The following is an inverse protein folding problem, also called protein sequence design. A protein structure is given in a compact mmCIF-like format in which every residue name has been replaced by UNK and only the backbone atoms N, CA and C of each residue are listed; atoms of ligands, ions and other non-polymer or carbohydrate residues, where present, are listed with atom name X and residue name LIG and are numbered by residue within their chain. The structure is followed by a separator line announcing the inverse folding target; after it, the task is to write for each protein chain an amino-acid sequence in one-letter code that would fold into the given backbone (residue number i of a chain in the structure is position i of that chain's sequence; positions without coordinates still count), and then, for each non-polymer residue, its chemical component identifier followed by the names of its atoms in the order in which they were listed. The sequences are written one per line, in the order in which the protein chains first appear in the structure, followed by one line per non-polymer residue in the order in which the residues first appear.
data_IF_749454042066
#
_entry.id   IF_749454042066
#
_cell.length_a   1.000
_cell.length_b   1.000
_cell.length_c   1.000
_cell.angle_alpha   90.00
_cell.angle_beta   90.00
_cell.angle_gamma   90.00
#
_symmetry.space_group_name_H-M   'P 1'
#
loop_
_entity.id
_entity.type
_entity.pdbx_description
1 polymer ?
#
# COMPACT_ATOMS: atom_id res chain seq x y z
N UNK A 1 18.23 5.46 1.93
CA UNK A 1 19.14 5.22 2.46
C UNK A 1 19.08 3.11 1.91
N UNK A 2 20.22 2.98 2.47
CA UNK A 2 19.76 1.46 2.18
C UNK A 2 19.96 0.36 3.27
N UNK A 3 19.10 -0.42 3.78
CA UNK A 3 18.93 -0.94 4.84
C UNK A 3 19.46 -2.90 4.64
N UNK A 4 19.91 -3.67 5.28
CA UNK A 4 19.68 -5.18 5.00
C UNK A 4 18.50 -5.59 6.04
N UNK A 5 17.43 -6.18 5.50
CA UNK A 5 16.69 -6.80 6.62
C UNK A 5 15.90 -8.05 5.81
N UNK A 6 15.88 -9.06 6.15
CA UNK A 6 15.08 -10.31 5.65
C UNK A 6 15.38 -10.58 4.90
N UNK A 7 17.05 -10.96 4.75
CA UNK A 7 17.86 -11.09 3.71
C UNK A 7 18.35 -10.33 2.11
N UNK A 8 17.34 -9.37 2.10
CA UNK A 8 17.64 -8.76 1.03
C UNK A 8 17.72 -6.82 1.70
N UNK A 9 18.03 -5.81 0.39
CA UNK A 9 18.72 -4.56 0.80
C UNK A 9 17.57 -3.92 0.47
N UNK A 10 16.96 -3.05 1.22
CA UNK A 10 15.84 -2.26 1.03
C UNK A 10 16.36 -0.76 0.25
N UNK A 11 16.14 -0.68 -0.34
CA UNK A 11 15.44 0.95 -0.38
C UNK A 11 14.63 1.91 0.87
N UNK A 12 15.27 2.73 1.60
CA UNK A 12 14.63 3.83 2.55
C UNK A 12 14.48 4.84 2.59
N UNK A 13 13.70 6.00 2.74
CA UNK A 13 13.58 7.40 3.40
C UNK A 13 13.43 7.49 4.65
N UNK A 14 13.87 8.25 5.64
CA UNK A 14 13.48 8.68 6.70
C UNK A 14 13.28 10.17 6.90
N UNK A 15 12.29 10.90 7.08
CA UNK A 15 11.92 11.95 7.58
C UNK A 15 11.36 12.09 8.73
N UNK A 16 11.26 14.01 9.22
CA UNK A 16 10.76 14.12 10.21
C UNK A 16 11.64 14.04 11.75
N UNK A 17 11.10 14.84 12.87
CA UNK A 17 12.12 14.84 14.00
C UNK A 17 12.39 13.52 14.42
N UNK A 18 13.14 13.22 15.45
CA UNK A 18 13.97 12.27 16.07
C UNK A 18 12.46 12.66 17.58
N UNK A 19 12.27 10.96 18.16
CA UNK A 19 11.50 11.33 19.37
C UNK A 19 9.82 11.52 18.86
N UNK A 20 10.12 12.24 17.60
CA UNK A 20 8.22 11.81 17.40
C UNK A 20 7.54 10.48 16.69
N UNK A 21 6.24 10.08 17.23
CA UNK A 21 5.69 8.98 16.76
C UNK A 21 6.04 8.52 15.35
N UNK A 22 6.42 6.90 14.77
CA UNK A 22 6.97 6.66 13.88
C UNK A 22 5.37 6.26 12.76
N UNK A 23 5.73 6.75 11.68
CA UNK A 23 4.82 6.75 10.54
C UNK A 23 5.07 5.62 9.40
N UNK A 24 4.83 4.54 9.37
CA UNK A 24 5.26 3.28 7.90
C UNK A 24 4.27 3.63 6.90
N UNK A 25 4.60 4.40 5.53
CA UNK A 25 3.89 4.18 4.28
C UNK A 25 4.45 2.99 3.65
N UNK A 26 3.37 2.24 3.00
CA UNK A 26 3.61 1.34 2.54
C UNK A 26 2.96 1.31 1.46
N UNK A 27 3.40 1.11 -0.07
CA UNK A 27 2.86 0.97 -1.75
C UNK A 27 1.55 0.63 -2.15
N UNK A 28 1.33 0.60 -3.05
CA UNK A 28 0.38 -0.04 -3.96
C UNK A 28 1.51 -1.11 -4.69
N UNK A 29 0.68 -1.57 -5.17
CA UNK A 29 1.69 -2.88 -6.69
C UNK A 29 2.16 -2.02 -7.71
N UNK A 30 3.20 -2.31 -8.10
CA UNK A 30 4.05 -1.42 -9.12
C UNK A 30 4.46 -0.14 -8.60
N UNK A 31 4.46 0.90 -7.46
CA UNK A 31 4.59 1.74 -7.14
C UNK A 31 5.60 1.89 -6.38
N UNK A 32 6.65 3.02 -5.82
CA UNK A 32 7.81 3.30 -4.93
C UNK A 32 6.98 4.21 -3.99
N UNK A 33 8.19 4.16 -3.60
CA UNK A 33 8.14 5.27 -2.24
C UNK A 33 7.53 6.80 -2.43
N UNK A 34 7.93 7.22 -3.77
CA UNK A 34 7.52 8.75 -4.23
C UNK A 34 6.10 8.40 -4.60
N UNK A 35 5.39 7.62 -4.20
CA UNK A 35 3.66 7.83 -4.49
C UNK A 35 2.96 8.68 -3.48
N UNK A 36 4.36 8.67 -2.18
CA UNK A 36 3.92 9.22 -0.37
C UNK A 36 4.38 10.62 -0.22
N UNK A 37 4.73 10.95 -1.13
CA UNK A 37 5.60 12.73 -1.04
C UNK A 37 4.56 13.65 -1.00
N UNK A 38 3.41 13.27 -1.23
CA UNK A 38 2.38 14.47 -0.63
C UNK A 38 1.82 14.30 0.80
N UNK A 39 1.95 12.98 0.92
CA UNK A 39 1.85 12.56 2.39
C UNK A 39 3.13 12.98 3.53
N UNK A 40 4.26 12.95 2.82
CA UNK A 40 5.59 12.67 3.81
C UNK A 40 5.80 14.44 4.00
N UNK A 41 5.11 15.56 2.58
CA UNK A 41 5.25 16.89 2.84
C UNK A 41 4.34 17.27 3.47
N UNK A 42 2.73 17.13 3.60
CA UNK A 42 1.86 17.53 4.98
C UNK A 42 2.28 16.80 6.46
N UNK A 43 3.13 15.68 6.71
CA UNK A 43 2.99 15.28 7.91
C UNK A 43 4.32 14.89 8.66
N UNK A 44 5.77 15.48 7.86
CA UNK A 44 7.45 15.23 8.05
C UNK A 44 7.14 16.00 9.33
N UNK A 45 6.35 17.20 9.79
CA UNK A 45 7.08 17.87 10.78
C UNK A 45 6.09 17.40 12.11
N UNK A 46 5.46 16.92 12.58
CA UNK A 46 4.37 15.64 13.23
C UNK A 46 4.89 14.27 13.41
N UNK A 47 5.57 13.63 12.76
CA UNK A 47 6.30 12.25 12.82
C UNK A 47 7.15 11.64 12.25
N UNK A 48 7.66 10.99 12.51
CA UNK A 48 8.88 10.47 12.12
C UNK A 48 8.64 9.42 10.70
N UNK A 49 8.53 9.36 10.02
CA UNK A 49 8.08 8.87 8.93
C UNK A 49 9.17 7.76 8.20
N UNK A 50 8.79 7.02 7.98
CA UNK A 50 9.84 5.42 7.33
C UNK A 50 8.86 5.60 6.09
N UNK A 51 9.32 5.25 4.77
CA UNK A 51 9.09 4.89 3.60
C UNK A 51 10.10 4.39 2.65
N UNK A 52 8.95 3.23 2.27
CA UNK A 52 10.38 1.89 1.84
C UNK A 52 9.85 1.53 0.27
N UNK A 53 10.58 1.04 -0.42
CA UNK A 53 10.23 0.56 -1.70
C UNK A 53 9.78 -1.00 -1.07
N UNK A 54 8.92 -1.47 -1.47
CA UNK A 54 8.61 -3.05 -0.58
C UNK A 54 9.68 -3.77 -1.65
N UNK A 55 9.77 -5.06 -1.39
CA UNK A 55 10.51 -6.41 -1.95
C UNK A 55 9.80 -6.15 -3.38
N UNK A 56 11.09 -6.11 -4.25
CA UNK A 56 11.04 -5.93 -5.93
C UNK A 56 10.30 -4.98 -6.23
N UNK A 57 10.18 -3.58 -5.94
CA UNK A 57 9.91 -2.49 -5.98
C UNK A 57 10.73 -1.09 -5.78
N UNK A 58 10.90 -0.04 -7.29
CA UNK A 58 11.97 0.95 -7.06
C UNK A 58 12.87 0.47 -6.91
N UNK A 59 13.71 0.87 -5.69
CA UNK A 59 15.05 0.38 -5.80
C UNK A 59 15.47 -0.50 -4.58
N UNK A 60 14.27 -1.20 -4.06
CA UNK A 60 14.85 -2.64 -3.30
C UNK A 60 15.31 -3.60 -3.93
N UNK A 61 15.57 -4.24 -3.59
CA UNK A 61 15.80 -6.08 -4.10
C UNK A 61 15.01 -6.53 -4.90
N UNK A 62 15.03 -7.05 -5.89
CA UNK A 62 13.70 -8.43 -6.71
C UNK A 62 14.25 -9.67 -6.48
N UNK A 63 14.11 -10.29 -5.69
CA UNK A 63 14.21 -11.58 -5.52
C UNK A 63 13.53 -12.46 -7.06
N UNK A 64 13.76 -13.34 -7.40
CA UNK A 64 12.66 -14.03 -8.36
C UNK A 64 12.13 -15.26 -7.41
N UNK A 65 10.49 -15.63 -7.89
CA UNK A 65 10.00 -16.19 -7.06
C UNK A 65 8.39 -15.69 -6.87
N UNK A 66 7.76 -16.85 -6.41
CA UNK A 66 6.06 -16.10 -5.91
C UNK A 66 6.25 -15.90 -4.23
N UNK A 67 5.47 -14.08 -3.71
CA UNK A 67 5.70 -14.04 -2.71
C UNK A 67 4.18 -14.22 -1.63
N UNK A 68 4.65 -14.12 -0.34
CA UNK A 68 3.04 -14.26 0.08
C UNK A 68 3.20 -13.06 1.10
N UNK A 69 2.07 -12.36 1.65
CA UNK A 69 1.44 -10.97 2.19
C UNK A 69 2.69 -11.90 3.80
N UNK A 70 2.56 -12.82 4.18
CA UNK A 70 3.28 -13.07 5.09
C UNK A 70 4.60 -12.55 5.22
N UNK A 71 5.39 -13.13 3.80
CA UNK A 71 7.16 -12.92 3.32
C UNK A 71 7.01 -11.15 3.80
N UNK A 72 5.96 -10.80 3.08
CA UNK A 72 5.77 -9.19 2.76
C UNK A 72 5.60 -8.86 4.35
N UNK A 73 5.02 -9.66 5.56
CA UNK A 73 4.73 -8.70 6.89
C UNK A 73 6.02 -8.68 7.65
N UNK A 74 6.98 -10.39 7.26
CA UNK A 74 7.89 -10.42 8.00
C UNK A 74 9.17 -9.28 6.94
N UNK A 75 9.17 -8.75 5.91
CA UNK A 75 9.82 -7.74 5.77
C UNK A 75 10.23 -6.23 6.54
N UNK A 76 8.61 -5.93 6.46
CA UNK A 76 8.35 -4.95 7.32
C UNK A 76 8.96 -5.04 8.94
N UNK A 77 8.48 -5.99 9.63
CA UNK A 77 9.44 -6.03 10.84
C UNK A 77 10.58 -6.24 11.18
N UNK A 78 11.29 -7.04 10.17
CA UNK A 78 12.68 -7.41 9.60
C UNK A 78 13.11 -5.25 10.06
N UNK A 79 12.55 -4.59 8.67
CA UNK A 79 13.05 -3.11 8.73
C UNK A 79 12.55 -2.41 10.04
N UNK A 80 11.71 -3.01 10.84
CA UNK A 80 11.33 -2.23 11.94
C UNK A 80 12.48 -2.70 12.86
N UNK A 81 12.95 -3.70 13.25
CA UNK A 81 13.82 -4.23 13.74
C UNK A 81 15.43 -3.49 13.57
N UNK A 82 16.00 -3.80 12.16
CA UNK A 82 17.02 -2.91 11.42
C UNK A 82 17.33 -1.62 11.99
N UNK A 83 16.07 -0.95 12.40
CA UNK A 83 15.86 0.51 12.55
C UNK A 83 15.40 1.01 13.78
N UNK A 84 15.56 -0.22 14.67
CA UNK A 84 15.55 0.13 16.46
C UNK A 84 13.64 0.72 16.48
N UNK A 85 12.99 0.15 15.98
CA UNK A 85 11.53 0.94 15.16
C UNK A 85 10.92 -0.04 16.31
N UNK A 86 10.38 0.18 17.64
CA UNK A 86 9.63 -0.79 18.33
C UNK A 86 8.45 -0.65 18.37
N UNK A 87 7.91 0.78 17.83
CA UNK A 87 6.27 1.11 17.74
C UNK A 87 5.78 1.85 16.80
N UNK A 88 5.44 1.60 15.75
CA UNK A 88 5.10 2.68 14.22
C UNK A 88 3.63 2.69 14.08
N UNK A 89 2.89 3.51 13.59
CA UNK A 89 1.83 3.73 13.27
C UNK A 89 1.80 2.83 11.52
N UNK A 90 0.98 2.68 10.73
CA UNK A 90 0.87 2.15 9.90
C UNK A 90 -0.03 2.79 8.78
N UNK A 91 0.50 3.16 7.22
CA UNK A 91 -0.87 3.83 6.39
C UNK A 91 0.04 3.16 5.26
N UNK A 92 -1.27 2.06 4.54
CA UNK A 92 -0.65 1.43 3.10
C UNK A 92 -1.67 1.29 2.42
N UNK A 93 -1.78 1.75 0.69
CA UNK A 93 -2.15 1.90 -0.23
C UNK A 93 -2.42 -0.07 -0.78
N UNK A 94 -3.99 -0.30 -1.30
CA UNK A 94 -3.81 -1.68 -1.97
C UNK A 94 -3.05 -2.63 -1.29
N UNK A 95 -2.06 -3.02 -2.15
CA UNK A 95 -1.08 -4.14 -1.55
C UNK A 95 -0.67 -3.77 -0.12
N UNK A 96 -0.27 -2.50 -0.24
CA UNK A 96 0.26 -2.64 1.34
C UNK A 96 -1.12 -2.11 2.39
N UNK A 97 -2.28 -1.74 1.91
CA UNK A 97 -3.17 -2.07 2.86
C UNK A 97 -3.51 -3.94 3.41
N UNK A 98 -3.20 -4.52 1.91
CA UNK A 98 -3.24 -5.65 2.22
C UNK A 98 -2.01 -6.93 3.65
N UNK A 99 -1.16 -6.09 3.41
CA UNK A 99 0.10 -6.02 4.12
C UNK A 99 -0.54 -5.39 5.76
N UNK A 100 -0.76 -4.55 5.64
CA UNK A 100 -1.05 -3.79 6.85
C UNK A 100 -2.34 -5.07 8.00
N UNK A 101 -3.11 -5.48 6.65
CA UNK A 101 -4.30 -6.40 7.52
C UNK A 101 -3.50 -7.62 7.94
N UNK A 102 -2.25 -7.80 7.18
CA UNK A 102 -1.67 -8.89 7.92
C UNK A 102 -1.04 -8.80 9.22
N UNK A 103 -0.31 -7.24 9.21
CA UNK A 103 0.36 -7.15 10.44
C UNK A 103 -0.36 -6.80 11.64
N UNK A 104 -1.56 -6.06 11.19
CA UNK A 104 -2.61 -6.06 12.51
C UNK A 104 -3.06 -7.16 13.31
N UNK A 105 -3.05 -8.25 12.62
CA UNK A 105 -3.42 -9.99 12.80
C UNK A 105 -2.12 -10.46 13.85
N UNK A 106 -0.92 -10.40 12.88
CA UNK A 106 0.35 -10.99 13.60
C UNK A 106 1.00 -10.25 14.59
N UNK A 107 1.25 -8.95 14.13
CA UNK A 107 1.88 -8.21 15.20
C UNK A 107 1.11 -7.12 15.90
N UNK A 108 -0.43 -7.11 16.24
CA UNK A 108 -1.02 -6.10 16.71
C UNK A 108 0.16 -4.90 17.82
N UNK A 109 0.71 -5.67 18.60
CA UNK A 109 1.54 -4.31 19.65
C UNK A 109 2.85 -4.03 19.18
N UNK A 110 3.23 -4.40 17.97
CA UNK A 110 4.58 -3.74 17.09
C UNK A 110 3.76 -2.30 16.23
N UNK A 111 1.91 -2.25 16.68
CA UNK A 111 1.48 -0.87 15.90
C UNK A 111 0.68 -0.33 16.51
N UNK A 112 0.79 1.02 16.63
CA UNK A 112 -0.43 2.05 17.50
C UNK A 112 -1.72 2.26 16.55
N UNK A 113 -1.78 2.42 15.55
CA UNK A 113 -3.22 2.84 14.69
C UNK A 113 -2.91 2.29 13.11
N UNK A 114 -4.03 1.74 12.43
CA UNK A 114 -3.65 1.00 11.00
C UNK A 114 -4.18 2.05 10.00
N UNK A 115 -4.21 2.83 9.22
CA UNK A 115 -5.07 3.19 7.85
C UNK A 115 -4.80 2.36 6.49
N UNK A 116 -5.73 1.79 6.63
CA UNK A 116 -5.69 1.15 5.50
C UNK A 116 -6.48 1.47 4.01
N UNK A 117 -5.92 1.82 2.80
CA UNK A 117 -6.86 2.44 1.90
C UNK A 117 -6.98 1.41 0.66
N UNK A 118 -7.94 1.75 0.07
CA UNK A 118 -8.00 1.19 -1.60
C UNK A 118 -8.19 -0.15 -2.22
N UNK A 119 -8.31 -1.09 -0.91
CA UNK A 119 -7.97 -2.84 -1.60
C UNK A 119 -9.23 -3.42 -1.01
N UNK A 120 -9.10 -4.49 -0.89
CA UNK A 120 -10.27 -5.80 -0.52
C UNK A 120 -9.63 -6.76 0.56
N UNK A 121 -10.48 -7.53 2.19
CA UNK A 121 -10.04 -8.20 2.15
C UNK A 121 -9.81 -9.17 1.87
N UNK A 122 -9.67 -9.88 0.88
CA UNK A 122 -9.64 -11.16 0.04
C UNK A 122 -9.44 -10.98 -1.52
N UNK A 123 -8.75 -11.84 -2.29
CA UNK A 123 -8.85 -12.44 -3.67
C UNK A 123 -9.83 -12.92 -3.84
N UNK A 124 -10.84 -12.72 -4.76
CA UNK A 124 -12.05 -13.56 -5.02
C UNK A 124 -11.13 -14.36 -6.56
N UNK A 125 -11.74 -15.84 -6.56
CA UNK A 125 -11.29 -17.10 -7.77
C UNK A 125 -11.13 -16.20 -9.03
N UNK A 126 -11.99 -15.37 -9.25
CA UNK A 126 -11.80 -14.37 -10.44
C UNK A 126 -10.54 -13.35 -10.45
N UNK A 127 -10.61 -12.82 -9.71
CA UNK A 127 -9.18 -11.94 -9.43
C UNK A 127 -7.93 -12.90 -9.05
N UNK A 128 -8.31 -13.70 -8.48
CA UNK A 128 -7.44 -14.67 -8.97
C UNK A 128 -6.82 -15.00 -9.93
N UNK A 129 -7.20 -15.14 -11.27
CA UNK A 129 -7.47 -15.91 -12.26
C UNK A 129 -6.61 -14.13 -12.73
N UNK A 130 -7.23 -13.05 -12.88
CA UNK A 130 -6.99 -11.90 -13.55
C UNK A 130 -5.02 -11.42 -12.92
N UNK A 131 -4.86 -11.61 -11.97
CA UNK A 131 -3.65 -11.51 -11.29
C UNK A 131 -2.52 -12.73 -11.93
N UNK A 132 -3.17 -14.15 -12.31
CA UNK A 132 -2.29 -15.11 -13.42
C UNK A 132 -2.00 -14.57 -14.88
N UNK A 133 -2.86 -14.09 -15.08
CA UNK A 133 -2.89 -13.19 -16.59
C UNK A 133 -1.59 -12.25 -16.24
N UNK A 134 -2.19 -11.72 -15.68
CA UNK A 134 -1.04 -10.59 -15.34
C UNK A 134 0.44 -10.93 -15.04
N UNK A 135 0.46 -11.65 -14.73
CA UNK A 135 1.94 -12.58 -14.06
C UNK A 135 2.35 -12.88 -15.38
N UNK A 136 1.42 -13.73 -16.30
CA UNK A 136 1.77 -14.14 -17.95
C UNK A 136 2.83 -13.09 -18.54
N UNK A 137 1.73 -12.15 -18.54
CA UNK A 137 2.00 -11.03 -19.40
C UNK A 137 3.46 -10.29 -19.00
N UNK A 138 3.66 -10.21 -17.91
CA UNK A 138 5.14 -9.51 -17.45
C UNK A 138 6.34 -10.38 -17.65
N UNK A 139 5.99 -11.72 -17.29
CA UNK A 139 7.11 -12.62 -17.46
C UNK A 139 6.97 -13.18 -19.23
N UNK A 140 6.41 -12.66 -20.23
CA UNK A 140 6.55 -13.06 -21.69
C UNK A 140 7.29 -11.63 -22.14
N UNK A 141 6.57 -10.22 -21.61
CA UNK A 141 6.42 -9.22 -22.62
C UNK A 141 6.76 -7.86 -21.36
N UNK A 142 7.14 -8.03 -20.24
CA UNK A 142 8.07 -7.15 -19.51
C UNK A 142 6.85 -6.29 -18.97
N UNK A 143 7.20 -4.77 -18.33
CA UNK A 143 6.05 -4.50 -17.69
C UNK A 143 5.17 -3.25 -18.65
N UNK A 144 5.83 -3.07 -19.60
CA UNK A 144 5.27 -2.14 -20.68
C UNK A 144 3.82 -2.45 -21.20
N UNK A 145 3.39 -3.61 -21.44
CA UNK A 145 1.81 -3.72 -21.67
C UNK A 145 0.87 -3.52 -20.54
N UNK A 146 1.89 -3.28 -19.22
CA UNK A 146 0.60 -3.97 -18.08
C UNK A 146 0.42 -2.09 -17.95
N UNK A 147 0.97 -1.12 -18.25
CA UNK A 147 1.22 0.10 -17.99
C UNK A 147 0.05 0.66 -18.12
N UNK A 148 -0.40 0.79 -19.22
CA UNK A 148 -1.93 1.60 -20.09
C UNK A 148 -3.11 1.28 -19.41
N UNK A 149 -3.16 -0.78 -19.03
CA UNK A 149 -4.30 -1.17 -18.92
C UNK A 149 -4.77 -0.18 -17.16
N UNK A 150 -3.75 -0.78 -16.68
CA UNK A 150 -3.38 0.22 -15.15
C UNK A 150 -3.66 1.31 -14.71
N UNK A 151 -3.44 2.42 -15.08
CA UNK A 151 -3.27 3.62 -14.80
C UNK A 151 -5.22 4.08 -15.88
N UNK A 152 -5.60 3.57 -16.45
CA UNK A 152 -6.87 3.57 -17.04
C UNK A 152 -7.75 3.26 -15.93
N UNK A 153 -7.74 1.82 -15.42
CA UNK A 153 -8.29 1.31 -14.52
C UNK A 153 -8.39 2.37 -12.54
N UNK A 154 -7.20 2.66 -12.64
CA UNK A 154 -6.33 3.34 -11.28
C UNK A 154 -7.15 4.46 -11.10
N UNK A 155 -6.80 5.46 -11.96
CA UNK A 155 -7.33 6.95 -11.69
C UNK A 155 -9.17 7.22 -12.72
N UNK A 156 -9.77 8.05 -12.08
CA UNK A 156 -11.12 8.58 -12.75
C UNK A 156 -10.91 8.74 -14.10
N UNK A 157 -11.59 8.76 -14.85
CA UNK A 157 -11.86 9.07 -16.42
C UNK A 157 -11.41 10.06 -16.51
N UNK A 158 -11.75 11.32 -16.07
CA UNK A 158 -11.48 12.54 -16.66
C UNK A 158 -9.95 13.04 -16.04
N UNK A 159 -9.44 12.10 -14.72
CA UNK A 159 -8.00 12.72 -14.74
C UNK A 159 -7.34 11.67 -15.72
N UNK A 160 -7.51 10.60 -16.04
CA UNK A 160 -6.65 10.19 -17.00
C UNK A 160 -6.87 10.65 -18.18
N UNK A 161 -8.06 10.91 -18.99
CA UNK A 161 -8.22 11.93 -20.07
C UNK A 161 -7.29 12.87 -20.31
N UNK A 162 -7.23 13.71 -18.66
CA UNK A 162 -6.65 15.06 -18.75
C UNK A 162 -4.99 15.01 -19.06
N UNK A 163 -4.76 13.56 -19.18
CA UNK A 163 -3.70 13.47 -18.51
C UNK A 163 -2.90 14.02 -17.65
N UNK A 164 -3.42 14.26 -16.53
CA UNK A 164 -2.93 14.86 -15.21
C UNK A 164 -1.47 14.56 -14.67
N UNK A 165 -0.63 15.58 -14.26
CA UNK A 165 1.00 14.89 -13.85
C UNK A 165 0.95 13.63 -12.78
N UNK A 166 -0.04 13.34 -12.05
CA UNK A 166 0.16 11.87 -11.07
C UNK A 166 0.18 10.86 -12.13
N UNK A 167 -0.50 11.01 -12.75
CA UNK A 167 -0.86 9.77 -14.02
C UNK A 167 0.27 9.46 -14.76
N UNK A 168 1.32 10.30 -15.10
CA UNK A 168 2.93 9.96 -15.58
C UNK A 168 3.59 9.68 -14.44
N UNK A 169 3.22 9.84 -13.27
CA UNK A 169 4.13 9.81 -12.57
C UNK A 169 3.97 8.12 -12.15
N UNK A 170 2.80 7.70 -11.96
CA UNK A 170 2.15 6.16 -11.67
C UNK A 170 2.36 5.29 -12.97
N UNK A 171 2.52 6.00 -14.49
CA UNK A 171 3.03 5.48 -15.50
C UNK A 171 4.34 4.75 -15.35
N UNK A 172 5.61 5.79 -14.77
CA UNK A 172 7.08 5.76 -14.99
C UNK A 172 6.87 4.63 -13.76
N UNK A 173 6.48 4.74 -12.57
CA UNK A 173 6.69 3.57 -11.32
C UNK A 173 5.87 2.58 -12.15
N UNK A 174 5.27 1.86 -12.71
CA UNK A 174 4.94 1.16 -13.56
C UNK A 174 6.05 -0.03 -14.00
N UNK A 175 6.21 0.91 -15.07
CA UNK A 175 6.95 0.45 -16.08
C UNK A 175 8.41 0.39 -15.92
N UNK A 176 9.30 1.18 -14.95
CA UNK A 176 10.59 0.43 -14.00
C UNK A 176 10.41 -0.59 -12.84
N UNK A 177 9.17 -1.09 -12.54
CA UNK A 177 8.95 -2.41 -11.82
C UNK A 177 9.68 -3.22 -11.86
N UNK A 178 10.78 -3.60 -11.62
CA UNK A 178 11.04 -5.11 -11.84
C UNK A 178 10.15 -5.97 -11.81
N UNK A 179 10.27 -6.85 -13.00
CA UNK A 179 9.11 -8.11 -13.30
C UNK A 179 9.28 -9.34 -12.19
N UNK A 180 10.41 -9.23 -11.76
CA UNK A 180 10.39 -10.52 -10.84
C UNK A 180 9.58 -9.90 -9.46
N UNK A 181 9.74 -8.68 -8.87
CA UNK A 181 9.33 -7.94 -8.06
C UNK A 181 7.42 -8.17 -8.30
N UNK A 182 7.23 -7.70 -9.41
CA UNK A 182 5.84 -7.48 -9.82
C UNK A 182 5.41 -9.26 -9.84
N UNK A 183 5.93 -10.04 -10.09
CA UNK A 183 5.19 -11.31 -10.22
C UNK A 183 5.54 -11.77 -9.06
N UNK A 184 5.98 -11.57 -7.96
CA UNK A 184 6.64 -12.14 -6.77
C UNK A 184 5.03 -11.47 -5.75
N UNK A 185 4.84 -10.34 -6.11
CA UNK A 185 3.43 -9.65 -5.30
C UNK A 185 2.34 -9.69 -5.97
N UNK A 186 2.27 -9.92 -6.88
CA UNK A 186 1.22 -9.83 -7.82
C UNK A 186 0.72 -11.48 -7.19
N UNK A 187 1.64 -12.40 -6.98
CA UNK A 187 1.31 -13.40 -6.52
C UNK A 187 0.59 -13.62 -5.16
N UNK A 188 0.94 -12.90 -4.60
CA UNK A 188 0.70 -12.68 -3.44
C UNK A 188 -0.97 -12.37 -3.49
N UNK A 189 -1.47 -11.03 -3.79
CA UNK A 189 -2.42 -10.48 -4.52
C UNK A 189 -3.13 -11.70 -5.06
N UNK A 190 -2.87 -12.58 -5.46
CA UNK A 190 -3.90 -13.17 -6.32
C UNK A 190 -4.50 -14.63 -5.25
N UNK A 191 -3.47 -14.59 -4.08
CA UNK A 191 -4.10 -15.79 -2.96
C UNK A 191 -3.72 -15.31 -1.50
N UNK A 192 -4.98 -14.38 -0.75
CA UNK A 192 -5.09 -13.76 -0.01
C UNK A 192 -6.42 -13.56 0.90
N UNK A 193 -6.86 -14.21 1.89
CA UNK A 193 -8.00 -13.69 2.94
C UNK A 193 -7.90 -13.34 4.18
N UNK A 194 -7.89 -12.11 3.97
CA UNK A 194 -8.06 -11.69 5.61
C UNK A 194 -8.87 -11.57 6.21
N UNK A 195 -10.82 -11.67 5.52
CA UNK A 195 -11.85 -11.36 6.58
C UNK A 195 -12.06 -12.04 7.78
N UNK A 196 -11.71 -13.42 7.75
CA UNK A 196 -12.01 -14.33 8.90
C UNK A 196 -10.93 -13.76 10.13
N UNK A 197 -9.99 -12.97 10.08
CA UNK A 197 -9.33 -12.54 11.07
C UNK A 197 -9.40 -11.13 11.57
N UNK A 198 -10.46 -10.25 10.51
CA UNK A 198 -10.67 -9.08 11.09
C UNK A 198 -11.27 -8.71 11.91
N UNK A 199 -12.05 -9.47 12.25
CA UNK A 199 -12.38 -8.87 13.56
C UNK A 199 -12.30 -9.20 14.70
N UNK A 200 -10.73 -10.04 14.82
CA UNK A 200 -10.19 -10.05 16.05
C UNK A 200 -9.05 -8.81 16.32
N UNK A 201 -8.67 -7.46 15.16
CA UNK A 201 -7.69 -6.64 15.00
C UNK A 201 -8.33 -5.94 16.04
N UNK A 202 -8.12 -5.49 17.49
CA UNK A 202 -8.10 -4.66 18.42
C UNK A 202 -7.69 -3.21 18.02
N UNK A 203 -6.33 -2.84 17.59
CA UNK A 203 -5.45 -1.59 16.87
C UNK A 203 -7.09 -0.16 16.58
N UNK A 204 -6.82 0.46 16.74
CA UNK A 204 -8.04 1.38 16.33
C UNK A 204 -7.59 1.54 14.40
N UNK A 205 -8.73 1.72 13.78
CA UNK A 205 -8.54 1.19 12.25
C UNK A 205 -9.34 2.23 11.43
N UNK A 206 -8.76 3.22 10.46
CA UNK A 206 -9.52 3.85 9.48
C UNK A 206 -9.14 2.74 8.38
N UNK A 207 -10.07 2.83 7.69
CA UNK A 207 -10.39 2.91 6.26
C UNK A 207 -10.39 3.88 5.31
N UNK A 208 -9.69 4.15 4.14
CA UNK A 208 -9.71 4.99 3.28
C UNK A 208 -9.81 4.68 1.72
N UNK A 209 -11.06 4.92 1.01
CA UNK A 209 -10.96 4.76 -0.17
C UNK A 209 -11.14 5.55 -1.01
N UNK A 210 -11.28 6.13 -2.53
CA UNK A 210 -11.66 6.83 -3.57
C UNK A 210 -13.10 6.24 -3.69
N UNK A 211 -14.33 7.29 -4.08
CA UNK A 211 -15.78 6.81 -4.32
C UNK A 211 -15.64 6.42 -6.05
N UNK A 212 -14.22 6.52 -6.74
CA UNK A 212 -14.68 6.06 -8.49
C UNK A 212 -13.59 5.07 -8.16
N UNK A 213 -13.13 4.25 -6.74
CA UNK A 213 -12.15 2.94 -6.57
C UNK A 213 -13.16 1.84 -7.06
N UNK A 214 -14.09 1.64 -8.16
CA UNK A 214 -15.23 0.81 -8.45
C UNK A 214 -15.57 -0.22 -7.14
N UNK A 215 -14.84 -1.94 -7.17
CA UNK A 215 -15.44 -2.79 -5.85
C UNK A 215 -14.68 -2.61 -5.12
N UNK A 216 -13.54 -1.80 -4.58
CA UNK A 216 -12.85 -1.63 -3.55
C UNK A 216 -13.70 -1.15 -2.57
N UNK A 217 -14.32 0.29 -3.31
CA UNK A 217 -15.10 0.94 -2.58
C UNK A 217 -16.02 0.13 -1.51
N UNK A 218 -16.90 -0.62 -2.40
CA UNK A 218 -17.76 -1.71 -1.66
C UNK A 218 -17.41 -2.47 -0.82
N UNK A 219 -15.94 -2.66 -1.38
CA UNK A 219 -15.64 -3.89 -0.06
C UNK A 219 -14.58 -3.46 1.13
N UNK A 220 -14.51 -2.28 1.37
CA UNK A 220 -13.99 -1.35 2.33
C UNK A 220 -14.98 -0.68 3.30
N UNK A 221 -16.43 -0.85 2.71
CA UNK A 221 -17.56 -0.30 3.67
C UNK A 221 -18.31 -1.77 4.37
N UNK A 222 -18.12 -2.50 3.82
CA UNK A 222 -18.10 -4.45 3.84
C UNK A 222 -17.03 -4.68 5.43
N UNK A 223 -15.77 -4.21 5.02
CA UNK A 223 -14.83 -4.22 5.96
C UNK A 223 -14.87 -3.49 7.50
N UNK A 224 -15.31 -2.69 7.15
CA UNK A 224 -15.70 -1.18 8.24
C UNK A 224 -16.60 -1.67 8.91
N UNK A 225 -18.29 -1.98 8.77
CA UNK A 225 -19.05 -2.82 8.85
C UNK A 225 -18.37 -4.26 10.07
N UNK A 226 -17.46 -5.55 9.26
CA UNK A 226 -17.18 -6.72 9.75
C UNK A 226 -16.58 -6.30 11.24
N UNK A 227 -15.48 -4.69 11.27
CA UNK A 227 -14.96 -4.32 12.27
C UNK A 227 -14.93 -3.03 13.66
N UNK A 228 -16.00 -3.70 14.27
CA UNK A 228 -16.34 -2.37 15.07
C UNK A 228 -15.95 -1.24 15.88
N UNK A 229 -15.97 -0.41 15.91
CA UNK A 229 -15.32 0.44 16.17
C UNK A 229 -14.44 1.38 15.04
N UNK A 230 -14.19 1.24 14.22
CA UNK A 230 -13.12 1.42 12.96
C UNK A 230 -14.07 2.71 12.16
N UNK A 231 -13.30 3.43 11.32
CA UNK A 231 -14.09 4.89 11.12
C UNK A 231 -13.60 4.17 9.40
N UNK A 232 -14.44 5.23 8.60
CA UNK A 232 -14.22 5.13 7.13
C UNK A 232 -14.25 6.19 6.84
N UNK A 233 -13.62 6.52 5.98
CA UNK A 233 -13.33 7.91 5.18
C UNK A 233 -13.76 7.56 3.46
N UNK A 234 -14.51 8.12 2.84
CA UNK A 234 -14.52 7.82 0.98
C UNK A 234 -14.38 9.67 0.72
N UNK A 235 -12.89 9.51 0.11
CA UNK A 235 -12.98 10.23 -0.74
C UNK A 235 -13.33 10.77 -1.76
N UNK A 236 -14.12 11.81 -2.31
CA UNK A 236 -14.60 12.58 -3.41
C UNK A 236 -13.90 12.01 -4.65
N UNK A 237 -14.56 11.90 -5.52
CA UNK A 237 -13.49 12.14 -6.95
C UNK A 237 -12.02 11.65 -7.54
N UNK A 238 -12.06 10.37 -6.32
CA UNK A 238 -10.61 9.75 -6.45
C UNK A 238 -10.91 8.31 -6.82
N UNK A 239 -9.96 7.67 -7.39
CA UNK A 239 -9.33 6.45 -8.10
C UNK A 239 -9.09 5.54 -6.86
N UNK A 240 -8.13 4.92 -7.62
CA UNK A 240 -7.28 3.42 -6.57
C UNK A 240 -6.38 4.36 -6.15
N UNK A 241 -5.57 5.25 -6.25
CA UNK A 241 -4.51 5.90 -6.05
C UNK A 241 -4.90 7.42 -5.34
N UNK A 242 -5.94 6.88 -4.61
CA UNK A 242 -6.94 7.93 -3.66
C UNK A 242 -5.90 9.44 -3.17
N UNK A 243 -4.74 8.84 -2.56
CA UNK A 243 -3.77 10.13 -2.04
C UNK A 243 -3.06 11.11 -2.80
N UNK A 244 -3.04 10.17 -4.09
CA UNK A 244 -2.56 11.10 -5.19
C UNK A 244 -3.71 11.86 -5.74
N UNK A 245 -5.21 11.35 -5.94
CA UNK A 245 -6.09 11.98 -6.74
C UNK A 245 -6.71 12.94 -5.87
N UNK A 246 -6.59 13.00 -4.25
CA UNK A 246 -7.20 13.94 -3.40
C UNK A 246 -5.69 14.18 -2.31
N UNK A 247 -4.89 14.12 -2.73
CA UNK A 247 -3.45 14.72 -1.41
C UNK A 247 -4.04 15.30 -0.14
N UNK A 248 -4.81 16.60 -0.69
CA UNK A 248 -5.12 17.75 0.45
C UNK A 248 -6.06 16.49 1.49
N UNK A 249 -6.90 15.93 1.06
CA UNK A 249 -8.37 15.34 1.89
C UNK A 249 -7.57 14.23 2.37
N UNK A 250 -6.94 13.66 1.37
CA UNK A 250 -6.19 12.18 2.57
C UNK A 250 -5.39 12.73 3.62
N UNK A 251 -4.44 13.73 3.53
CA UNK A 251 -3.29 14.18 4.43
C UNK A 251 -3.95 14.69 5.46
N UNK A 252 -5.16 15.34 5.52
CA UNK A 252 -5.86 15.67 6.35
C UNK A 252 -6.53 14.71 7.34
N UNK A 253 -7.27 13.67 6.43
CA UNK A 253 -7.91 12.60 7.14
C UNK A 253 -7.41 12.03 8.07
N UNK A 254 -5.99 11.31 7.68
CA UNK A 254 -4.78 10.52 7.96
C UNK A 254 -4.51 11.42 9.31
N UNK A 255 -3.83 12.54 9.10
CA UNK A 255 -3.41 13.53 10.65
C UNK A 255 -4.40 13.58 11.55
N UNK A 256 -5.88 13.72 11.50
CA UNK A 256 -6.55 13.42 12.22
C UNK A 256 -6.96 12.50 13.29
N UNK A 257 -6.64 11.29 12.03
CA UNK A 257 -6.92 9.93 13.02
C UNK A 257 -6.13 9.47 13.65
N UNK A 258 -4.52 9.80 13.08
CA UNK A 258 -3.42 9.30 13.85
C UNK A 258 -3.12 10.18 15.19
N UNK A 259 -4.02 11.55 15.09
CA UNK A 259 -3.85 12.22 16.43
C UNK A 259 -4.88 11.80 17.30
N UNK A 260 -5.62 11.18 17.41
CA UNK A 260 -7.15 11.14 18.40
C UNK A 260 -6.41 9.98 19.25
#
# INVERSE_FOLDING_TARGET
MKIKANGITFNCDISGPEGAPWLIFSNSLATDLHMWDPQETALKDRFRILRHDQRGHGATEAPAGRYTFDLLCDDVIALMDALNIGKAHWCGLSMGCATGMGLAQKHPDRFGRFVLCDSSGRSSPESGRQWEDRIAIALKDGMAPLVEPTVQRWFPPEVYKANAPQVDIIRTMIRTTPVNGFVGCAAALADHDFRKLMPSVKNPVLWMCGDQDGPNTAAMKVMQGELPGSQLVVLPNAGHISNLDQPAMFSKALAEFLSA
#
